data_IF_966179260437
#
_entry.id   IF_966179260437
#
_cell.length_a   1.000
_cell.length_b   1.000
_cell.length_c   1.000
_cell.angle_alpha   90.00
_cell.angle_beta   90.00
_cell.angle_gamma   90.00
#
_symmetry.space_group_name_H-M   'P 1'
#
loop_
_entity.id
_entity.type
_entity.pdbx_description
1 polymer ?
#
# COMPACT_ATOMS: atom_id res chain seq x y z
N UNK A 1 -85.79 -10.02 50.35
CA UNK A 1 -84.34 -10.12 50.84
C UNK A 1 -83.31 -11.00 50.11
N UNK A 2 -82.31 -10.67 49.50
CA UNK A 2 -81.66 -11.29 49.13
C UNK A 2 -81.50 -12.64 48.43
N UNK A 3 -80.61 -12.99 47.27
CA UNK A 3 -79.75 -12.00 46.70
C UNK A 3 -79.76 -12.85 45.02
N UNK A 4 -79.24 -12.55 43.81
CA UNK A 4 -79.08 -12.78 42.46
C UNK A 4 -77.53 -13.32 42.40
N UNK A 5 -76.88 -14.61 41.90
CA UNK A 5 -75.41 -14.83 41.60
C UNK A 5 -76.08 -15.46 40.42
N UNK A 6 -75.33 -15.06 39.42
CA UNK A 6 -75.20 -15.30 37.92
C UNK A 6 -73.45 -15.29 38.08
N UNK A 7 -73.20 -16.69 37.82
CA UNK A 7 -71.47 -17.08 37.49
C UNK A 7 -71.53 -16.70 36.41
N UNK A 8 -70.39 -15.60 36.01
CA UNK A 8 -70.13 -15.56 34.48
C UNK A 8 -68.83 -16.30 34.50
N UNK A 9 -68.29 -17.11 33.66
CA UNK A 9 -66.97 -17.82 33.53
C UNK A 9 -66.16 -16.90 33.09
N UNK A 10 -65.23 -16.07 33.50
CA UNK A 10 -64.29 -15.44 32.34
C UNK A 10 -63.48 -16.31 32.41
N UNK A 11 -63.59 -16.32 30.80
CA UNK A 11 -62.14 -17.35 30.14
C UNK A 11 -61.46 -15.91 29.65
N UNK A 12 -60.03 -16.57 30.69
CA UNK A 12 -59.22 -15.58 30.54
C UNK A 12 -57.93 -15.76 29.53
N UNK A 13 -58.44 -15.43 28.46
CA UNK A 13 -57.36 -15.38 26.54
C UNK A 13 -56.26 -14.26 27.42
N UNK A 14 -55.23 -15.25 27.95
CA UNK A 14 -53.99 -15.06 27.81
C UNK A 14 -53.74 -14.53 26.22
N UNK A 15 -54.33 -12.90 26.06
CA UNK A 15 -53.18 -12.15 25.43
C UNK A 15 -51.21 -12.20 25.46
N UNK A 16 -50.92 -13.44 25.16
CA UNK A 16 -49.25 -13.14 24.85
C UNK A 16 -49.10 -11.67 23.98
N UNK A 17 -48.21 -11.08 24.86
CA UNK A 17 -48.07 -9.94 23.78
C UNK A 17 -46.98 -10.56 22.59
N UNK A 18 -47.54 -10.59 21.12
CA UNK A 18 -46.38 -10.72 20.27
C UNK A 18 -45.16 -10.34 20.32
N UNK A 19 -44.26 -10.44 20.84
CA UNK A 19 -43.40 -10.06 20.79
C UNK A 19 -42.42 -10.27 19.46
N UNK A 20 -43.19 -8.83 18.48
CA UNK A 20 -42.50 -8.25 17.27
C UNK A 20 -41.31 -7.62 17.97
N UNK A 21 -40.31 -8.10 17.54
CA UNK A 21 -38.59 -7.54 17.35
C UNK A 21 -38.94 -5.88 17.03
N UNK A 22 -39.38 -5.24 17.97
CA UNK A 22 -40.10 -3.50 17.74
C UNK A 22 -39.10 -2.18 17.19
N UNK A 23 -38.55 -2.82 16.53
CA UNK A 23 -37.45 -1.84 15.70
C UNK A 23 -37.58 -0.27 15.94
N UNK A 24 -37.37 0.45 16.77
CA UNK A 24 -37.28 1.60 17.43
C UNK A 24 -36.56 2.53 16.31
N UNK A 25 -36.60 3.65 16.70
CA UNK A 25 -35.95 5.18 16.32
C UNK A 25 -35.48 4.67 14.87
N UNK A 26 -36.53 4.64 13.40
CA UNK A 26 -36.22 4.82 12.05
C UNK A 26 -35.73 5.47 11.67
N UNK A 27 -35.61 7.30 12.30
CA UNK A 27 -34.79 8.26 11.70
C UNK A 27 -33.38 8.20 12.32
N UNK A 28 -33.35 7.43 12.98
CA UNK A 28 -31.96 6.95 13.89
C UNK A 28 -31.69 8.03 15.26
N UNK A 29 -30.74 7.94 15.79
CA UNK A 29 -30.50 8.62 17.01
C UNK A 29 -29.28 9.61 17.21
N UNK A 30 -29.28 10.85 17.39
CA UNK A 30 -28.11 11.49 17.68
C UNK A 30 -28.21 12.05 18.94
N UNK A 31 -26.87 11.39 19.73
CA UNK A 31 -26.22 11.82 20.96
C UNK A 31 -25.76 13.03 21.63
N UNK A 32 -26.15 13.61 22.13
CA UNK A 32 -24.63 15.23 22.46
C UNK A 32 -24.44 15.39 23.96
N UNK A 33 -24.93 14.30 24.71
CA UNK A 33 -24.67 14.40 26.50
C UNK A 33 -24.85 13.13 26.82
N UNK A 34 -24.00 13.10 28.16
CA UNK A 34 -23.92 11.96 28.92
C UNK A 34 -25.60 11.58 29.57
N UNK A 35 -26.79 12.78 29.60
CA UNK A 35 -27.81 12.39 30.14
C UNK A 35 -28.77 11.65 29.00
N UNK A 36 -28.13 12.07 27.94
CA UNK A 36 -28.98 11.63 26.81
C UNK A 36 -28.41 9.64 26.65
N UNK A 37 -27.73 9.74 26.82
CA UNK A 37 -27.37 8.21 26.98
C UNK A 37 -28.06 7.48 28.23
N UNK A 38 -27.99 8.08 29.23
CA UNK A 38 -28.20 8.05 30.86
C UNK A 38 -29.70 7.37 30.90
N UNK A 39 -30.65 8.45 29.97
CA UNK A 39 -32.19 8.25 30.02
C UNK A 39 -31.95 7.22 28.93
N UNK A 40 -31.59 6.83 27.75
CA UNK A 40 -31.54 5.99 26.82
C UNK A 40 -32.68 4.41 27.17
N UNK A 41 -32.42 3.93 28.00
CA UNK A 41 -33.70 3.08 28.67
C UNK A 41 -34.21 3.29 29.59
N UNK A 42 -34.62 4.38 29.56
CA UNK A 42 -36.13 5.37 30.28
C UNK A 42 -37.03 6.05 29.08
N UNK A 43 -36.12 6.11 28.16
CA UNK A 43 -36.87 7.17 27.18
C UNK A 43 -37.39 6.27 25.54
N UNK A 44 -37.14 5.02 25.45
CA UNK A 44 -36.54 4.37 24.58
C UNK A 44 -36.94 2.48 25.26
N UNK A 45 -37.91 1.83 26.60
CA UNK A 45 -37.52 0.74 27.17
C UNK A 45 -37.87 0.26 26.09
N UNK A 46 -36.77 -1.25 25.76
CA UNK A 46 -36.96 -2.50 25.51
C UNK A 46 -36.60 -2.62 23.47
N UNK A 47 -36.30 -1.01 23.24
CA UNK A 47 -35.61 -0.89 21.90
C UNK A 47 -33.96 -1.28 21.84
N UNK A 48 -34.19 -2.26 21.37
CA UNK A 48 -32.92 -3.81 20.88
C UNK A 48 -32.40 -3.15 19.77
N UNK A 49 -33.63 -3.07 18.92
CA UNK A 49 -32.84 -2.57 17.36
C UNK A 49 -32.98 -1.25 16.62
N UNK A 50 -32.23 -0.52 16.63
CA UNK A 50 -32.55 0.48 16.12
C UNK A 50 -32.34 0.84 14.36
N UNK A 51 -33.73 1.10 13.53
CA UNK A 51 -34.09 1.07 12.63
C UNK A 51 -33.17 1.83 11.31
N UNK A 52 -32.72 3.40 12.10
CA UNK A 52 -31.84 4.57 11.88
C UNK A 52 -30.06 4.22 12.36
N UNK A 53 -29.84 5.12 11.83
CA UNK A 53 -28.17 5.42 12.09
C UNK A 53 -28.16 5.80 13.77
N UNK A 54 -27.17 5.71 14.14
CA UNK A 54 -26.58 6.10 15.74
C UNK A 54 -25.20 7.20 15.25
N UNK A 55 -25.55 8.54 15.78
CA UNK A 55 -24.32 9.23 15.90
C UNK A 55 -23.91 9.72 17.42
N UNK A 56 -22.98 9.59 18.23
CA UNK A 56 -22.43 9.71 19.34
C UNK A 56 -21.21 10.99 19.34
N UNK A 57 -21.51 12.29 19.34
CA UNK A 57 -20.45 13.38 19.62
C UNK A 57 -20.84 14.49 20.70
N UNK A 58 -20.34 14.85 21.39
CA UNK A 58 -20.03 15.63 22.70
C UNK A 58 -19.50 16.84 22.55
N UNK A 59 -19.43 17.90 22.82
CA UNK A 59 -18.67 19.18 23.15
C UNK A 59 -17.76 18.66 24.22
N UNK A 60 -16.65 19.48 24.09
CA UNK A 60 -16.15 19.69 25.72
C UNK A 60 -16.86 20.60 27.14
N UNK A 61 -17.71 21.42 26.76
CA UNK A 61 -18.55 21.68 27.50
C UNK A 61 -19.71 20.38 28.25
N UNK A 62 -19.77 19.81 27.44
CA UNK A 62 -21.13 18.64 28.11
C UNK A 62 -20.25 17.27 27.14
N UNK A 63 -18.76 16.51 28.41
CA UNK A 63 -18.58 15.61 28.03
C UNK A 63 -19.08 13.94 28.13
N UNK A 64 -19.01 13.55 26.85
CA UNK A 64 -19.92 11.75 27.32
C UNK A 64 -18.49 11.17 27.71
N UNK A 65 -18.72 10.15 28.85
CA UNK A 65 -17.93 9.29 29.27
C UNK A 65 -17.41 7.85 28.96
N UNK A 66 -18.61 7.54 29.35
CA UNK A 66 -19.13 6.29 29.20
C UNK A 66 -20.53 5.80 28.06
N UNK A 67 -20.92 4.94 28.01
CA UNK A 67 -21.84 4.28 26.86
C UNK A 67 -22.85 3.12 27.57
N UNK A 68 -23.10 3.00 28.86
CA UNK A 68 -23.79 1.96 29.57
C UNK A 68 -25.00 1.84 29.28
N UNK A 69 -25.56 3.31 29.39
CA UNK A 69 -26.72 3.41 28.80
C UNK A 69 -27.57 2.76 27.62
N UNK A 70 -26.41 2.54 26.61
CA UNK A 70 -26.79 1.64 25.62
C UNK A 70 -26.53 0.17 25.00
N UNK A 71 -26.68 -0.75 26.44
CA UNK A 71 -26.18 -1.90 26.86
C UNK A 71 -27.47 -2.74 25.99
N UNK A 72 -28.45 -2.06 25.97
CA UNK A 72 -29.78 -3.40 25.28
C UNK A 72 -29.62 -3.28 23.82
N UNK A 73 -28.77 -2.26 23.23
CA UNK A 73 -28.95 -2.14 21.72
C UNK A 73 -28.24 -3.68 21.28
N UNK A 74 -28.72 -3.98 20.38
CA UNK A 74 -28.17 -5.44 19.36
C UNK A 74 -27.88 -5.21 17.78
N UNK A 75 -28.64 -4.24 17.11
CA UNK A 75 -28.58 -4.13 15.55
C UNK A 75 -28.69 -2.53 15.42
N UNK A 76 -28.08 -1.99 14.53
CA UNK A 76 -28.26 -0.45 13.94
C UNK A 76 -28.66 -0.57 12.64
N UNK A 77 -29.57 -0.48 12.08
CA UNK A 77 -29.74 -0.38 10.61
C UNK A 77 -29.34 0.22 9.58
N UNK A 78 -28.55 1.44 9.60
CA UNK A 78 -28.22 2.11 9.06
C UNK A 78 -26.65 2.49 9.19
N UNK A 79 -26.11 3.11 10.36
CA UNK A 79 -24.84 2.82 10.84
C UNK A 79 -24.59 3.15 12.27
N UNK A 80 -23.28 3.60 12.88
CA UNK A 80 -22.67 4.18 13.77
C UNK A 80 -21.68 5.16 13.96
N UNK A 81 -21.90 6.22 14.65
CA UNK A 81 -20.45 6.83 14.33
C UNK A 81 -20.70 7.13 16.01
N UNK A 82 -19.63 7.12 16.05
CA UNK A 82 -19.00 7.73 17.77
C UNK A 82 -17.76 8.58 17.21
N UNK A 83 -18.08 10.12 17.33
CA UNK A 83 -17.26 11.04 17.01
C UNK A 83 -17.13 12.02 18.04
N UNK A 84 -15.53 12.78 17.95
CA UNK A 84 -15.09 13.92 18.68
C UNK A 84 -15.65 13.49 20.49
N UNK A 85 -15.59 12.50 20.99
CA UNK A 85 -15.53 12.21 22.12
C UNK A 85 -14.69 12.35 23.17
N UNK A 86 -13.65 13.44 23.29
CA UNK A 86 -12.42 13.53 24.08
C UNK A 86 -12.36 12.79 25.52
N UNK A 87 -13.06 12.86 26.56
CA UNK A 87 -13.70 11.93 27.52
C UNK A 87 -13.49 10.78 27.30
N UNK A 88 -14.45 10.37 26.24
CA UNK A 88 -14.41 9.06 26.24
C UNK A 88 -13.34 8.13 25.93
N UNK A 89 -12.95 7.01 26.59
CA UNK A 89 -12.02 6.19 27.12
C UNK A 89 -11.90 4.60 26.46
N UNK A 90 -13.52 4.06 26.56
CA UNK A 90 -14.16 3.20 26.50
C UNK A 90 -15.41 3.38 25.49
N UNK A 91 -15.38 1.75 24.70
CA UNK A 91 -17.00 1.82 23.87
C UNK A 91 -18.12 0.98 25.14
N UNK A 92 -17.77 0.63 26.05
CA UNK A 92 -18.26 -0.20 27.21
C UNK A 92 -19.63 0.22 27.34
N UNK A 93 -20.99 -0.90 27.05
CA UNK A 93 -21.90 -0.36 27.08
C UNK A 93 -22.32 -1.19 25.43
N UNK A 94 -21.79 -1.33 24.54
CA UNK A 94 -22.13 -1.77 23.52
C UNK A 94 -21.53 -3.20 22.61
N UNK A 95 -21.38 -4.04 24.11
CA UNK A 95 -21.11 -5.33 24.04
C UNK A 95 -22.48 -6.03 23.15
N UNK A 96 -23.33 -6.05 23.27
CA UNK A 96 -24.65 -6.81 22.60
C UNK A 96 -24.60 -6.34 20.87
N UNK A 97 -24.30 -5.00 20.14
CA UNK A 97 -24.43 -4.49 19.09
C UNK A 97 -23.67 -5.97 18.20
N UNK A 98 -24.27 -6.70 17.39
CA UNK A 98 -24.05 -7.79 16.47
C UNK A 98 -23.99 -7.00 14.66
N UNK A 99 -24.50 -6.35 14.49
CA UNK A 99 -24.61 -5.95 13.53
C UNK A 99 -24.79 -4.20 13.25
N UNK A 100 -24.36 -4.26 12.01
CA UNK A 100 -24.34 -2.51 11.73
C UNK A 100 -24.67 -2.45 10.31
N UNK A 101 -25.95 -2.22 9.69
CA UNK A 101 -25.97 -2.52 8.07
C UNK A 101 -25.66 -1.37 7.47
N UNK A 102 -24.63 -0.34 7.67
CA UNK A 102 -24.00 0.16 6.70
C UNK A 102 -22.50 0.70 7.47
N UNK A 103 -22.36 1.68 7.75
CA UNK A 103 -20.92 2.51 8.29
C UNK A 103 -20.92 2.06 10.04
N UNK A 104 -19.32 2.06 10.12
CA UNK A 104 -19.00 1.96 11.47
C UNK A 104 -17.96 3.34 11.21
N UNK A 105 -17.91 4.10 12.05
CA UNK A 105 -16.63 5.43 12.13
C UNK A 105 -16.41 5.69 13.84
N UNK A 106 -15.36 5.20 14.16
CA UNK A 106 -15.02 5.41 15.41
C UNK A 106 -13.41 6.62 15.01
N UNK A 107 -14.42 8.45 15.34
CA UNK A 107 -12.98 9.16 14.92
C UNK A 107 -12.95 10.07 16.06
N UNK A 108 -12.05 10.72 16.20
CA UNK A 108 -11.73 11.99 17.08
C UNK A 108 -12.03 11.38 18.79
N UNK A 109 -11.80 10.17 19.22
CA UNK A 109 -11.49 9.93 20.52
C UNK A 109 -10.14 9.76 21.20
N UNK A 110 -9.93 11.13 21.76
CA UNK A 110 -8.41 10.74 22.01
C UNK A 110 -8.15 10.07 23.24
N UNK A 111 -9.01 9.60 23.93
CA UNK A 111 -8.43 8.55 25.26
C UNK A 111 -8.77 6.98 24.73
N UNK A 112 -9.77 7.03 23.50
CA UNK A 112 -9.98 5.57 23.44
C UNK A 112 -8.61 4.67 23.21
N UNK A 113 -9.12 3.61 24.02
CA UNK A 113 -7.45 2.66 23.96
C UNK A 113 -7.97 1.83 23.16
N UNK A 114 -9.27 1.24 23.01
CA UNK A 114 -9.40 0.04 22.64
C UNK A 114 -10.97 0.38 22.03
N UNK A 115 -11.40 -1.07 20.80
CA UNK A 115 -12.72 -0.86 20.57
C UNK A 115 -13.33 -2.35 21.29
N UNK A 116 -13.33 -2.66 22.32
CA UNK A 116 -13.63 -3.80 23.11
C UNK A 116 -15.16 -3.96 23.50
N UNK A 117 -15.49 -2.83 23.77
CA UNK A 117 -17.24 -2.60 23.98
C UNK A 117 -17.81 -2.91 22.57
N UNK A 118 -17.62 -3.21 21.36
CA UNK A 118 -17.91 -4.11 20.03
C UNK A 118 -17.37 -5.68 19.95
N UNK A 119 -17.19 -6.32 21.05
CA UNK A 119 -17.02 -7.64 21.22
C UNK A 119 -18.02 -8.83 20.43
N UNK A 120 -19.51 -8.00 20.42
CA UNK A 120 -20.09 -9.03 19.86
C UNK A 120 -20.74 -8.74 18.30
N UNK A 121 -19.62 -8.24 17.82
CA UNK A 121 -19.96 -7.32 16.44
C UNK A 121 -19.31 -7.89 15.66
N UNK A 122 -20.31 -8.57 14.78
CA UNK A 122 -19.75 -9.76 13.35
C UNK A 122 -19.93 -9.21 12.70
N UNK A 123 -20.62 -7.78 11.98
CA UNK A 123 -20.75 -7.74 10.67
C UNK A 123 -20.81 -6.07 10.58
N UNK A 124 -20.67 -5.80 9.55
CA UNK A 124 -20.48 -4.02 9.12
C UNK A 124 -20.88 -4.52 7.67
N UNK A 125 -22.30 -3.55 7.51
CA UNK A 125 -22.67 -3.59 5.98
C UNK A 125 -22.45 -2.74 4.87
N UNK A 126 -21.50 -1.79 5.19
CA UNK A 126 -20.91 -0.73 4.46
C UNK A 126 -19.30 -0.53 4.63
N UNK A 127 -18.80 0.49 4.87
CA UNK A 127 -17.48 0.81 5.42
C UNK A 127 -17.54 0.84 6.73
N UNK A 128 -16.00 0.59 7.22
CA UNK A 128 -15.19 0.68 8.38
C UNK A 128 -14.01 1.99 8.47
N UNK A 129 -14.57 2.90 9.33
CA UNK A 129 -13.63 4.16 9.36
C UNK A 129 -13.08 3.95 10.96
N UNK A 130 -11.76 4.35 11.38
CA UNK A 130 -11.06 4.40 12.45
C UNK A 130 -10.09 5.53 12.51
N UNK A 131 -10.38 6.27 12.86
CA UNK A 131 -9.53 8.11 12.45
C UNK A 131 -9.13 8.80 13.75
N UNK A 132 -8.12 9.56 14.10
CA UNK A 132 -7.67 10.52 14.79
C UNK A 132 -8.18 9.92 16.16
N UNK A 133 -7.73 8.41 16.92
CA UNK A 133 -7.73 7.83 17.87
C UNK A 133 -6.50 8.15 18.40
N UNK A 134 -6.10 9.03 19.15
CA UNK A 134 -4.49 8.84 19.42
C UNK A 134 -4.26 7.68 20.36
N UNK A 135 -5.05 6.97 20.50
CA UNK A 135 -4.46 6.47 22.10
C UNK A 135 -4.87 4.82 21.78
N UNK A 136 -5.51 4.84 20.91
CA UNK A 136 -5.94 3.47 20.82
C UNK A 136 -4.76 2.29 19.84
N UNK A 137 -5.05 1.38 20.59
CA UNK A 137 -3.59 0.74 20.33
C UNK A 137 -4.02 -0.67 19.57
N UNK A 138 -5.07 -1.25 19.60
CA UNK A 138 -5.56 -2.42 18.92
C UNK A 138 -6.80 -2.43 18.25
N UNK A 139 -7.33 -3.09 17.21
CA UNK A 139 -8.96 -3.41 17.00
C UNK A 139 -9.37 -4.78 16.33
N UNK A 140 -8.72 -5.42 17.39
CA UNK A 140 -8.42 -7.14 17.60
C UNK A 140 -9.91 -7.72 17.66
N UNK A 141 -10.99 -6.83 18.38
CA UNK A 141 -12.62 -7.24 18.33
C UNK A 141 -13.01 -7.10 16.88
N UNK A 142 -12.36 -6.63 16.12
CA UNK A 142 -13.16 -6.59 14.67
C UNK A 142 -12.84 -7.94 13.87
N UNK A 143 -12.18 -9.25 14.58
CA UNK A 143 -11.51 -10.46 14.16
C UNK A 143 -13.19 -11.18 13.72
N UNK A 144 -14.21 -11.23 13.42
CA UNK A 144 -15.46 -11.72 13.02
C UNK A 144 -15.73 -11.07 11.61
N UNK A 145 -15.09 -9.75 11.32
CA UNK A 145 -15.32 -9.60 9.71
C UNK A 145 -15.17 -10.23 8.91
N UNK A 146 -15.58 -10.66 7.88
CA UNK A 146 -14.97 -11.05 6.38
C UNK A 146 -15.05 -10.77 5.19
N UNK A 147 -15.99 -9.85 5.59
CA UNK A 147 -16.20 -8.75 3.79
C UNK A 147 -16.18 -7.49 4.66
N UNK A 148 -15.77 -6.72 3.93
CA UNK A 148 -16.27 -4.93 4.23
C UNK A 148 -16.74 -4.76 2.58
N UNK A 149 -17.95 -4.81 2.66
CA UNK A 149 -18.81 -3.74 1.10
C UNK A 149 -18.22 -2.30 0.86
N UNK A 150 -17.80 -1.53 1.51
CA UNK A 150 -17.42 -0.39 1.60
C UNK A 150 -16.04 -0.22 1.45
N UNK A 151 -15.70 1.10 2.34
CA UNK A 151 -14.04 1.38 2.36
C UNK A 151 -13.56 1.10 3.56
N UNK A 152 -12.45 0.62 3.94
CA UNK A 152 -11.54 0.62 4.98
C UNK A 152 -10.84 1.70 4.96
N UNK A 153 -11.05 2.71 6.08
CA UNK A 153 -10.22 4.19 6.09
C UNK A 153 -9.52 3.90 7.71
N UNK A 154 -8.36 3.58 7.99
CA UNK A 154 -7.69 3.41 8.76
C UNK A 154 -6.70 4.92 9.29
N UNK A 155 -6.64 5.80 9.87
CA UNK A 155 -5.55 7.13 9.92
C UNK A 155 -5.69 7.91 11.10
N UNK A 156 -4.18 8.20 11.14
CA UNK A 156 -3.87 9.42 12.54
C UNK A 156 -4.04 8.82 13.23
N UNK A 157 -3.80 7.21 13.38
CA UNK A 157 -4.45 6.61 15.10
C UNK A 157 -3.07 6.09 15.27
N UNK A 158 -1.87 7.13 16.01
CA UNK A 158 -0.80 6.95 16.42
C UNK A 158 -0.18 6.20 16.79
N UNK A 159 -0.80 5.54 18.07
CA UNK A 159 -0.48 4.01 18.95
C UNK A 159 -0.87 3.27 18.42
N UNK A 160 -2.07 3.03 17.28
CA UNK A 160 -2.11 1.92 16.62
C UNK A 160 -0.95 1.01 15.98
N UNK A 161 -0.37 -0.13 16.11
CA UNK A 161 0.78 -0.87 16.05
C UNK A 161 0.30 -1.83 15.14
N UNK A 162 -0.63 -2.20 15.11
CA UNK A 162 -0.78 -3.65 14.67
C UNK A 162 -2.16 -3.86 13.75
N UNK A 163 -2.54 -4.22 12.67
CA UNK A 163 -4.34 -4.39 12.34
C UNK A 163 -4.66 -5.88 12.84
N UNK A 164 -4.33 -6.46 13.52
CA UNK A 164 -4.96 -7.91 14.24
C UNK A 164 -6.21 -7.31 14.35
N UNK A 165 -7.04 -8.17 14.10
CA UNK A 165 -8.48 -8.15 14.06
C UNK A 165 -9.26 -7.84 12.45
N UNK A 166 -8.34 -7.33 11.55
CA UNK A 166 -8.79 -7.82 9.91
C UNK A 166 -8.40 -8.98 9.28
N UNK A 167 -8.07 -10.00 10.37
CA UNK A 167 -7.02 -11.25 9.57
C UNK A 167 -8.02 -12.61 8.92
N UNK A 168 -9.91 -12.17 9.28
CA UNK A 168 -10.49 -13.11 8.58
C UNK A 168 -11.18 -12.20 7.12
N UNK A 169 -10.81 -10.91 7.06
CA UNK A 169 -10.94 -10.36 6.23
C UNK A 169 -10.65 -10.77 5.00
N UNK A 170 -11.55 -11.36 3.47
CA UNK A 170 -11.11 -11.62 2.51
C UNK A 170 -10.89 -10.75 1.41
N UNK A 171 -11.97 -9.80 1.73
CA UNK A 171 -12.10 -9.13 0.42
C UNK A 171 -12.75 -7.03 0.91
N UNK A 172 -12.17 -6.26 0.46
CA UNK A 172 -12.99 -4.73 0.44
C UNK A 172 -13.09 -4.85 -1.12
N UNK A 173 -14.54 -4.42 -0.66
CA UNK A 173 -14.82 -3.92 -2.21
C UNK A 173 -15.16 -2.52 -2.57
N UNK A 174 -14.61 -1.48 -1.74
CA UNK A 174 -14.18 -0.22 -1.62
C UNK A 174 -12.81 0.24 -1.55
N UNK A 175 -12.95 1.20 -1.48
CA UNK A 175 -10.86 1.87 -0.87
C UNK A 175 -11.20 1.40 0.06
N UNK A 176 -8.86 1.22 0.08
CA UNK A 176 -8.40 0.98 1.43
C UNK A 176 -7.48 2.07 1.36
N UNK A 177 -7.57 2.88 2.76
CA UNK A 177 -6.67 4.00 3.10
C UNK A 177 -6.27 3.70 4.29
N UNK A 178 -4.68 3.20 3.95
CA UNK A 178 -4.38 3.41 5.76
C UNK A 178 -3.28 4.65 5.54
N UNK A 179 -3.26 5.66 6.31
CA UNK A 179 -2.77 6.74 5.89
C UNK A 179 -2.02 7.46 7.38
N UNK A 180 -1.17 8.39 7.95
CA UNK A 180 -0.58 8.74 9.34
C UNK A 180 -0.78 7.80 10.82
N UNK A 181 -0.42 6.41 10.50
CA UNK A 181 -0.29 5.59 11.17
C UNK A 181 1.13 5.21 11.79
N UNK A 182 1.55 6.38 12.98
CA UNK A 182 3.11 6.64 13.23
C UNK A 182 3.39 5.34 14.46
N UNK A 183 2.58 4.04 14.19
CA UNK A 183 3.31 3.09 15.10
C UNK A 183 2.74 1.67 13.92
N UNK A 184 2.21 2.00 12.74
CA UNK A 184 1.87 0.14 12.01
C UNK A 184 3.59 0.25 11.40
N UNK A 185 3.86 -1.32 11.40
CA UNK A 185 5.23 -1.29 11.00
C UNK A 185 5.05 -2.34 9.84
N UNK A 186 3.73 -2.99 9.90
CA UNK A 186 3.46 -4.15 8.58
C UNK A 186 1.86 -3.89 8.50
N UNK A 187 1.32 -4.81 8.02
CA UNK A 187 -0.14 -5.64 7.51
C UNK A 187 0.10 -6.78 8.21
N UNK A 188 0.18 -7.34 8.89
CA UNK A 188 -0.28 -8.38 10.09
C UNK A 188 -1.60 -7.92 10.60
N UNK A 189 -2.22 -8.92 10.17
CA UNK A 189 -3.72 -8.56 10.56
C UNK A 189 -5.23 -8.64 9.17
N UNK A 190 -4.01 -8.70 7.88
CA UNK A 190 -4.47 -8.90 6.61
C UNK A 190 -4.27 -9.97 5.49
N UNK A 191 -3.94 -10.86 6.81
CA UNK A 191 -2.90 -11.91 6.18
C UNK A 191 -4.33 -12.79 5.37
N UNK A 192 -5.45 -12.62 5.04
CA UNK A 192 -6.61 -13.20 4.20
C UNK A 192 -6.92 -12.59 3.06
N UNK A 193 -6.53 -10.86 3.00
CA UNK A 193 -7.20 -10.50 2.27
C UNK A 193 -6.92 -10.67 0.43
N UNK A 194 -7.82 -11.13 -0.15
CA UNK A 194 -7.59 -11.46 -1.95
C UNK A 194 -7.80 -9.94 -2.64
N UNK A 195 -8.78 -9.19 -2.25
CA UNK A 195 -9.06 -8.49 -3.38
C UNK A 195 -9.61 -6.80 -2.63
N UNK A 196 -8.97 -6.08 -3.15
CA UNK A 196 -9.54 -4.57 -3.33
C UNK A 196 -10.34 -3.87 -4.69
N UNK A 197 -11.57 -3.92 -3.99
CA UNK A 197 -12.37 -3.10 -5.31
C UNK A 197 -12.34 -2.08 -5.86
N UNK A 198 -11.51 -1.33 -5.23
CA UNK A 198 -11.36 0.18 -4.99
C UNK A 198 -9.67 0.53 -5.09
N UNK A 199 -9.26 2.02 -4.57
CA UNK A 199 -7.60 2.35 -4.38
C UNK A 199 -7.06 1.52 -3.03
N UNK A 200 -6.10 1.49 -3.18
CA UNK A 200 -5.73 1.30 -1.87
C UNK A 200 -4.28 2.04 -1.69
N UNK A 201 -4.85 3.31 -0.89
CA UNK A 201 -3.50 3.91 -0.38
C UNK A 201 -2.45 4.06 0.76
N UNK A 202 -1.80 3.69 0.76
CA UNK A 202 -0.80 3.89 1.83
C UNK A 202 0.12 5.16 1.96
N UNK A 203 0.02 6.03 3.10
CA UNK A 203 0.45 7.40 3.13
C UNK A 203 0.74 7.99 4.39
N UNK A 204 2.30 8.38 4.15
CA UNK A 204 2.64 8.54 5.38
C UNK A 204 2.88 7.54 7.18
N UNK A 205 2.54 6.56 6.63
CA UNK A 205 2.94 6.18 7.46
C UNK A 205 4.69 5.35 8.05
N UNK A 206 5.01 6.50 8.92
CA UNK A 206 6.26 6.93 9.20
C UNK A 206 7.14 5.61 10.04
N UNK A 207 6.59 4.49 10.28
CA UNK A 207 6.96 3.64 10.73
C UNK A 207 6.97 1.97 10.23
N UNK A 208 6.01 2.06 8.69
CA UNK A 208 5.79 0.78 7.65
C UNK A 208 7.25 1.18 7.46
N UNK A 209 7.78 -1.00 7.54
CA UNK A 209 8.70 -1.19 6.96
C UNK A 209 8.62 -2.15 5.51
N UNK A 210 7.51 -2.85 5.57
CA UNK A 210 6.99 -3.52 4.40
C UNK A 210 5.57 -3.82 4.37
N UNK A 211 4.98 -4.82 3.79
CA UNK A 211 3.55 -5.04 3.57
C UNK A 211 3.09 -6.57 3.72
N UNK A 212 4.33 -6.74 4.98
CA UNK A 212 4.05 -8.66 5.29
C UNK A 212 3.09 -8.57 5.51
N UNK A 213 2.07 -9.74 5.52
CA UNK A 213 0.75 -9.72 5.95
C UNK A 213 -0.35 -9.72 4.97
N UNK A 214 0.09 -9.22 3.48
CA UNK A 214 -0.99 -9.20 2.51
C UNK A 214 -0.17 -10.23 1.48
N UNK A 215 0.06 -11.14 1.94
CA UNK A 215 0.53 -12.68 0.84
C UNK A 215 -0.20 -12.78 -0.28
N UNK A 216 -1.63 -12.70 0.41
CA UNK A 216 -2.53 -13.59 -0.60
C UNK A 216 -3.06 -12.53 -1.40
N UNK A 217 -3.18 -10.89 -1.36
CA UNK A 217 -3.80 -10.02 -2.06
C UNK A 217 -3.39 -9.98 -3.84
N UNK A 218 -3.97 -10.21 -4.38
CA UNK A 218 -4.05 -10.72 -5.75
C UNK A 218 -4.81 -9.73 -6.66
N UNK A 219 -5.60 -8.95 -6.45
CA UNK A 219 -5.85 -8.07 -7.54
C UNK A 219 -6.73 -6.38 -6.15
N UNK A 220 -6.02 -5.60 -6.94
CA UNK A 220 -6.68 -3.62 -6.67
C UNK A 220 -6.84 -3.86 -7.70
N UNK A 221 -8.29 -3.08 -8.13
CA UNK A 221 -9.26 -3.30 -9.18
C UNK A 221 -8.81 -1.42 -9.70
N UNK A 222 -8.20 -1.06 -8.94
CA UNK A 222 -8.15 0.48 -9.39
C UNK A 222 -6.42 1.17 -9.21
N UNK A 223 -6.47 2.17 -8.14
CA UNK A 223 -5.30 2.53 -8.18
C UNK A 223 -4.60 1.92 -7.21
N UNK A 224 -2.77 1.48 -6.92
CA UNK A 224 -2.03 1.66 -5.81
C UNK A 224 -1.20 2.79 -5.83
N UNK A 225 -1.49 2.82 -4.43
CA UNK A 225 -0.48 4.28 -4.12
C UNK A 225 0.01 4.29 -2.95
N UNK A 226 1.66 4.12 -2.76
CA UNK A 226 2.30 3.95 -1.64
C UNK A 226 3.71 4.99 -1.52
N UNK A 227 2.95 6.31 -0.82
CA UNK A 227 3.32 7.62 -0.95
C UNK A 227 4.07 7.67 0.53
N UNK A 228 5.00 8.06 0.67
CA UNK A 228 6.05 9.15 1.81
C UNK A 228 6.01 8.34 3.42
N UNK A 229 5.99 7.05 3.01
CA UNK A 229 6.51 6.07 3.84
C UNK A 229 7.73 5.47 4.74
N UNK A 230 8.47 6.83 5.32
CA UNK A 230 9.88 6.93 5.21
C UNK A 230 10.73 6.13 5.69
N UNK A 231 10.15 5.02 6.43
CA UNK A 231 10.61 3.35 6.92
C UNK A 231 10.43 2.66 6.04
N UNK A 232 9.73 2.36 5.30
CA UNK A 232 9.18 1.49 4.02
C UNK A 232 10.65 1.14 3.23
N UNK A 233 11.03 -0.33 4.00
CA UNK A 233 12.43 -0.80 2.87
C UNK A 233 12.54 -1.92 1.96
N UNK A 234 10.92 -2.40 1.73
CA UNK A 234 10.48 -3.52 1.07
C UNK A 234 9.52 -3.40 0.43
N UNK A 235 8.71 -3.63 -0.22
CA UNK A 235 7.40 -4.16 -0.61
C UNK A 235 6.84 -5.94 -0.24
N UNK A 236 7.92 -6.31 0.32
CA UNK A 236 7.58 -8.19 1.16
C UNK A 236 6.34 -8.00 1.50
N UNK A 237 5.24 -8.62 0.85
CA UNK A 237 4.12 -8.94 0.87
C UNK A 237 3.06 -9.22 -0.01
N UNK A 238 3.68 -8.41 -1.56
CA UNK A 238 3.04 -8.73 -2.53
C UNK A 238 3.31 -9.72 -3.29
N UNK A 239 3.59 -10.53 -2.70
CA UNK A 239 4.09 -11.54 -4.05
C UNK A 239 3.14 -12.52 -4.17
N UNK A 240 1.41 -12.03 -3.68
CA UNK A 240 0.58 -12.91 -4.43
C UNK A 240 0.00 -11.62 -5.64
N UNK A 241 0.21 -10.29 -5.96
CA UNK A 241 -0.12 -9.18 -6.58
C UNK A 241 -0.01 -9.58 -7.99
N UNK A 242 -1.17 -9.51 -8.79
CA UNK A 242 -1.18 -10.15 -10.47
C UNK A 242 -1.73 -8.62 -11.01
N UNK A 243 -2.18 -7.96 -10.47
CA UNK A 243 -2.82 -6.70 -11.14
C UNK A 243 -3.22 -5.48 -10.25
N UNK A 244 -3.12 -4.56 -10.80
CA UNK A 244 -3.36 -3.27 -10.43
C UNK A 244 -3.97 -2.77 -11.59
N UNK A 245 -5.32 -2.26 -11.24
CA UNK A 245 -6.47 -2.02 -12.67
C UNK A 245 -6.02 -0.62 -13.29
N UNK A 246 -5.52 0.25 -12.30
CA UNK A 246 -5.39 1.72 -12.95
C UNK A 246 -3.64 2.35 -12.63
N UNK A 247 -3.61 2.80 -11.67
CA UNK A 247 -2.12 3.27 -11.41
C UNK A 247 -0.86 2.59 -10.38
N UNK A 248 0.05 2.55 -10.57
CA UNK A 248 0.78 2.19 -9.67
C UNK A 248 1.62 3.28 -9.33
N UNK A 249 2.06 3.80 -8.49
CA UNK A 249 2.61 5.15 -7.67
C UNK A 249 3.76 4.41 -6.95
N UNK A 250 4.54 4.04 -6.81
CA UNK A 250 5.64 4.43 -5.37
C UNK A 250 6.73 5.94 -5.42
N UNK A 251 6.11 6.42 -4.45
CA UNK A 251 6.25 7.82 -4.55
C UNK A 251 7.27 8.19 -3.32
N UNK A 252 8.18 9.14 -3.09
CA UNK A 252 8.78 9.32 -1.98
C UNK A 252 8.85 8.62 -0.95
N UNK A 253 9.19 7.01 -0.82
CA UNK A 253 9.78 6.30 -0.03
C UNK A 253 11.02 6.17 0.19
N UNK A 254 11.84 7.18 1.16
CA UNK A 254 13.22 7.48 0.92
C UNK A 254 14.15 6.08 1.78
N UNK A 255 13.72 5.23 2.59
CA UNK A 255 14.49 4.18 2.77
C UNK A 255 14.28 2.71 1.62
N UNK A 256 13.29 3.22 0.79
CA UNK A 256 13.27 1.84 -0.25
C UNK A 256 13.93 1.01 -0.41
N UNK A 257 14.24 -0.01 -0.83
CA UNK A 257 15.66 -0.73 -1.28
C UNK A 257 14.94 -1.77 -1.84
N UNK A 258 13.25 -2.24 -1.91
CA UNK A 258 13.37 -3.88 -2.46
C UNK A 258 12.15 -3.75 -3.19
N UNK A 259 11.65 -3.75 -4.21
CA UNK A 259 10.59 -4.12 -4.96
C UNK A 259 10.38 -5.36 -5.48
N UNK A 260 11.19 -6.41 -5.26
CA UNK A 260 10.97 -7.63 -5.85
C UNK A 260 9.94 -8.64 -5.95
N UNK A 261 9.36 -8.36 -4.48
CA UNK A 261 8.12 -8.76 -4.37
C UNK A 261 6.77 -8.39 -5.30
N UNK A 262 6.91 -7.69 -6.33
CA UNK A 262 5.92 -7.16 -7.44
C UNK A 262 5.80 -8.68 -8.52
N UNK A 263 6.87 -9.27 -8.34
CA UNK A 263 7.47 -10.32 -9.61
C UNK A 263 6.13 -11.13 -10.32
N UNK A 264 4.92 -11.28 -9.43
CA UNK A 264 3.65 -11.81 -9.93
C UNK A 264 2.60 -10.85 -10.49
N UNK A 265 3.10 -9.42 -10.83
CA UNK A 265 2.36 -8.82 -11.38
C UNK A 265 2.29 -8.57 -12.72
N UNK A 266 1.28 -8.63 -13.26
CA UNK A 266 1.14 -9.24 -15.16
C UNK A 266 0.52 -7.84 -15.83
N UNK A 267 -0.52 -6.97 -15.01
CA UNK A 267 -1.50 -5.53 -15.75
C UNK A 267 -1.24 -4.47 -14.82
N UNK A 268 -1.14 -3.37 -15.39
CA UNK A 268 -1.24 -2.27 -14.78
C UNK A 268 -2.09 -1.06 -15.97
N UNK A 269 -3.33 -1.40 -16.10
CA UNK A 269 -4.13 -0.25 -17.26
C UNK A 269 -3.87 1.08 -17.26
N UNK A 270 -2.67 1.74 -17.25
CA UNK A 270 -2.67 2.90 -16.52
C UNK A 270 -1.12 3.59 -16.17
N UNK A 271 -0.84 4.51 -15.51
CA UNK A 271 0.22 5.05 -15.20
C UNK A 271 1.04 4.18 -14.43
N UNK A 272 2.29 3.79 -14.77
CA UNK A 272 3.41 3.13 -13.50
C UNK A 272 4.63 4.11 -13.58
N UNK A 273 4.23 4.20 -11.98
CA UNK A 273 5.24 5.77 -11.57
C UNK A 273 5.95 5.35 -10.20
N UNK A 274 7.31 5.49 -10.70
CA UNK A 274 8.35 5.20 -9.75
C UNK A 274 9.06 6.45 -9.60
N UNK A 275 9.14 7.39 -8.29
CA UNK A 275 9.42 8.77 -8.24
C UNK A 275 9.63 9.14 -7.04
N UNK A 276 11.15 9.58 -7.10
CA UNK A 276 11.88 10.19 -5.79
C UNK A 276 12.08 8.84 -4.68
N UNK A 277 12.74 7.32 -4.93
CA UNK A 277 13.14 6.32 -4.32
C UNK A 277 14.45 6.52 -4.02
N UNK A 278 15.20 7.70 -3.39
CA UNK A 278 16.13 7.49 -3.78
C UNK A 278 17.30 6.53 -3.14
N UNK A 279 16.77 5.79 -2.35
CA UNK A 279 17.75 4.26 -2.12
C UNK A 279 17.14 2.91 -3.03
N UNK A 280 16.68 3.68 -3.98
CA UNK A 280 16.04 1.80 -5.04
C UNK A 280 17.43 1.70 -5.69
N UNK A 281 17.76 0.03 -5.77
CA UNK A 281 19.15 0.25 -6.54
C UNK A 281 18.78 -0.83 -8.26
N UNK A 282 17.55 -1.08 -7.86
CA UNK A 282 17.00 -2.10 -9.24
C UNK A 282 15.52 -1.78 -8.98
N UNK A 283 14.68 -1.87 -10.77
CA UNK A 283 13.23 -2.36 -10.59
C UNK A 283 13.11 -3.54 -10.72
N UNK A 284 13.75 -4.70 -10.73
CA UNK A 284 13.34 -6.30 -10.55
C UNK A 284 12.57 -6.54 -9.87
N UNK A 285 11.51 -7.16 -10.09
CA UNK A 285 9.93 -7.39 -9.60
C UNK A 285 9.04 -6.95 -10.69
N UNK A 286 9.26 -5.51 -11.58
CA UNK A 286 8.53 -5.26 -12.40
C UNK A 286 8.52 -6.34 -13.90
N UNK A 287 9.38 -7.19 -13.81
CA UNK A 287 9.81 -7.69 -15.09
C UNK A 287 8.76 -8.84 -15.96
N UNK A 288 7.55 -8.91 -15.54
CA UNK A 288 6.41 -9.65 -15.66
C UNK A 288 5.05 -8.69 -16.30
N UNK A 289 5.39 -7.56 -16.24
CA UNK A 289 4.09 -6.76 -16.88
C UNK A 289 3.62 -6.87 -18.25
N UNK A 290 2.62 -6.87 -18.45
CA UNK A 290 2.03 -6.83 -20.20
C UNK A 290 2.58 -5.17 -20.32
N UNK A 291 3.49 -4.74 -21.40
CA UNK A 291 3.96 -3.56 -21.66
C UNK A 291 3.13 -2.83 -22.80
N UNK A 292 1.73 -3.76 -23.19
CA UNK A 292 0.81 -3.15 -23.74
C UNK A 292 -0.25 -2.82 -22.61
N UNK A 293 -0.29 -3.31 -21.48
CA UNK A 293 -1.22 -2.80 -20.92
C UNK A 293 -0.72 -1.57 -20.00
N UNK A 294 0.26 -1.11 -19.37
CA UNK A 294 1.22 0.56 -19.29
C UNK A 294 0.40 1.39 -20.29
N UNK A 295 -0.17 2.42 -19.88
CA UNK A 295 -0.81 3.63 -20.73
C UNK A 295 0.95 4.62 -20.21
N UNK A 296 1.28 4.78 -20.05
CA UNK A 296 2.27 5.73 -19.62
C UNK A 296 3.60 5.69 -18.05
N UNK A 297 5.03 5.94 -18.19
CA UNK A 297 5.74 5.54 -17.99
C UNK A 297 6.76 6.44 -17.07
N UNK A 298 6.67 6.23 -15.91
CA UNK A 298 7.24 7.50 -15.43
C UNK A 298 8.81 7.20 -14.04
N UNK A 299 9.83 7.44 -14.46
CA UNK A 299 10.95 6.21 -13.72
C UNK A 299 11.67 8.12 -13.33
N UNK A 300 11.51 8.85 -12.28
CA UNK A 300 11.79 10.01 -11.93
C UNK A 300 12.79 9.87 -10.67
N UNK A 301 13.49 10.31 -10.39
CA UNK A 301 14.59 10.95 -9.19
C UNK A 301 15.04 9.75 -8.55
N UNK A 302 15.59 8.82 -8.96
CA UNK A 302 15.81 7.47 -8.31
C UNK A 302 17.32 7.51 -8.29
N UNK A 303 18.15 8.35 -7.76
CA UNK A 303 19.61 8.52 -7.91
C UNK A 303 20.52 6.86 -7.88
N UNK A 304 19.84 6.16 -6.89
CA UNK A 304 20.54 5.21 -6.46
C UNK A 304 20.23 4.04 -7.82
N UNK A 305 18.95 4.05 -8.89
CA UNK A 305 18.84 3.36 -9.49
C UNK A 305 19.39 3.12 -10.82
N UNK A 306 20.36 1.87 -10.80
CA UNK A 306 21.52 1.36 -11.78
C UNK A 306 20.70 0.21 -12.70
N UNK A 307 19.91 -0.72 -12.15
CA UNK A 307 19.38 -1.73 -12.81
C UNK A 307 17.88 -1.64 -13.24
N UNK A 308 17.44 -0.57 -14.09
CA UNK A 308 16.34 -0.62 -14.73
C UNK A 308 15.72 -0.84 -16.32
N UNK A 309 16.91 -2.11 -16.56
CA UNK A 309 16.60 -2.69 -17.92
C UNK A 309 16.01 -3.96 -17.34
N UNK A 310 14.77 -4.40 -17.12
CA UNK A 310 13.81 -5.08 -16.66
C UNK A 310 13.11 -5.39 -18.07
N UNK A 311 12.71 -6.76 -18.21
CA UNK A 311 11.99 -7.07 -19.23
C UNK A 311 10.81 -6.27 -19.85
N UNK A 312 10.02 -5.79 -18.93
CA UNK A 312 8.46 -5.03 -19.10
C UNK A 312 8.71 -3.69 -19.39
N UNK A 313 9.94 -3.17 -18.62
CA UNK A 313 11.01 -1.77 -19.10
C UNK A 313 11.27 -2.01 -20.86
N UNK A 314 11.82 -3.06 -20.84
CA UNK A 314 12.52 -2.75 -21.93
C UNK A 314 11.51 -2.95 -22.87
N UNK A 315 10.69 -4.09 -23.12
CA UNK A 315 9.62 -4.40 -24.13
C UNK A 315 8.63 -3.02 -24.70
N UNK A 316 8.19 -2.34 -23.51
CA UNK A 316 7.42 -1.02 -23.05
C UNK A 316 8.43 0.40 -24.35
N UNK A 317 9.39 0.57 -24.21
CA UNK A 317 10.38 1.58 -24.54
C UNK A 317 10.49 1.30 -25.36
N UNK A 318 10.60 0.08 -26.52
CA UNK A 318 10.55 -0.66 -27.50
C UNK A 318 9.46 -0.07 -28.67
N UNK A 319 8.51 0.10 -28.23
CA UNK A 319 6.91 0.44 -28.68
C UNK A 319 6.34 1.18 -28.20
N UNK A 320 6.56 2.06 -27.21
CA UNK A 320 6.57 3.44 -27.21
C UNK A 320 7.55 4.12 -27.00
N UNK A 321 7.45 5.08 -27.78
CA UNK A 321 8.78 6.46 -27.80
C UNK A 321 8.71 8.23 -27.92
N UNK A 322 7.15 7.97 -26.93
CA UNK A 322 6.55 9.27 -26.72
C UNK A 322 6.01 9.23 -24.94
N UNK A 323 5.43 8.08 -24.36
CA UNK A 323 4.80 7.61 -23.50
C UNK A 323 5.39 7.55 -22.04
N UNK A 324 6.56 8.32 -22.18
CA UNK A 324 7.63 8.43 -20.90
C UNK A 324 8.05 9.14 -20.22
N UNK A 325 8.24 9.52 -19.31
CA UNK A 325 9.16 10.23 -18.56
C UNK A 325 10.05 9.70 -17.68
N UNK A 326 11.81 10.05 -18.19
CA UNK A 326 12.66 9.40 -17.51
C UNK A 326 13.96 10.41 -17.37
N UNK A 327 13.98 10.20 -16.05
CA UNK A 327 15.23 11.74 -15.42
C UNK A 327 15.33 11.40 -14.49
N UNK A 328 16.92 12.21 -13.97
CA UNK A 328 17.24 12.21 -12.68
C UNK A 328 17.54 10.99 -11.75
N UNK A 329 17.59 10.08 -12.54
CA UNK A 329 18.16 8.42 -12.38
C UNK A 329 19.50 8.57 -12.62
N UNK A 330 20.08 7.28 -11.98
CA UNK A 330 21.63 7.11 -12.11
C UNK A 330 22.02 6.71 -13.50
N UNK A 331 23.30 7.23 -13.76
CA UNK A 331 23.49 6.41 -15.22
C UNK A 331 23.18 5.30 -15.47
N UNK A 332 22.92 4.82 -16.94
CA UNK A 332 22.41 3.66 -17.17
C UNK A 332 20.49 3.74 -17.10
N UNK A 333 20.26 4.42 -16.12
CA UNK A 333 18.88 4.84 -16.44
C UNK A 333 18.43 6.21 -16.67
N UNK A 334 19.35 7.24 -16.78
CA UNK A 334 19.03 8.69 -16.53
C UNK A 334 18.11 8.62 -17.58
N UNK A 335 17.99 8.13 -18.87
CA UNK A 335 17.87 8.29 -20.17
C UNK A 335 16.78 7.38 -21.04
N UNK A 336 15.79 7.34 -21.49
CA UNK A 336 15.17 5.84 -22.20
C UNK A 336 16.45 5.12 -23.20
N UNK A 337 17.32 6.01 -23.84
CA UNK A 337 18.67 5.63 -24.68
C UNK A 337 19.48 4.66 -24.10
N UNK A 338 19.28 5.50 -22.75
CA UNK A 338 20.58 4.18 -21.57
C UNK A 338 20.15 2.68 -21.40
N UNK A 339 18.69 3.33 -21.09
CA UNK A 339 17.60 2.14 -20.98
C UNK A 339 17.68 1.16 -21.88
N UNK A 340 17.42 1.76 -22.60
CA UNK A 340 17.38 0.38 -24.38
C UNK A 340 19.17 -0.39 -24.46
N UNK A 341 19.85 0.95 -24.45
CA UNK A 341 21.24 -0.32 -24.68
C UNK A 341 21.20 -0.78 -23.37
N UNK A 342 21.33 -0.95 -22.58
CA UNK A 342 20.76 -2.00 -21.38
C UNK A 342 20.37 -3.54 -21.85
N UNK A 343 19.00 -3.39 -22.22
CA UNK A 343 18.07 -4.27 -22.69
C UNK A 343 18.29 -4.62 -23.95
N UNK A 344 19.48 -4.12 -25.12
CA UNK A 344 19.84 -4.94 -26.04
C UNK A 344 21.42 -5.64 -25.45
N UNK A 345 22.06 -5.19 -24.36
CA UNK A 345 23.03 -6.01 -23.79
C UNK A 345 22.14 -7.42 -22.82
N UNK A 346 20.81 -7.66 -23.04
CA UNK A 346 20.69 -8.56 -22.20
C UNK A 346 19.51 -9.73 -22.94
N UNK A 347 19.45 -8.94 -24.14
CA UNK A 347 19.01 -9.93 -25.28
C UNK A 347 20.00 -10.44 -26.34
N UNK A 348 21.08 -10.45 -25.88
CA UNK A 348 22.79 -10.93 -26.79
C UNK A 348 23.00 -12.09 -25.92
N UNK A 349 21.88 -12.66 -25.05
CA UNK A 349 22.40 -14.14 -24.94
C UNK A 349 21.21 -15.17 -24.69
N UNK A 350 20.54 -15.89 -25.71
CA UNK A 350 20.70 -17.12 -25.90
C UNK A 350 22.36 -17.58 -25.83
N UNK A 351 22.30 -18.08 -24.46
CA UNK A 351 23.84 -18.94 -24.03
C UNK A 351 24.97 -17.84 -24.10
N UNK A 352 25.71 -17.47 -22.89
CA UNK A 352 26.92 -16.99 -22.98
C UNK A 352 28.11 -17.09 -24.22
N UNK A 353 27.51 -16.76 -25.37
CA UNK A 353 28.36 -17.31 -26.72
C UNK A 353 30.14 -16.27 -26.13
N UNK A 354 30.97 -16.69 -26.76
CA UNK A 354 32.42 -15.97 -26.45
C UNK A 354 32.58 -14.92 -26.76
N UNK A 355 32.13 -14.21 -27.09
CA UNK A 355 32.38 -12.73 -28.00
C UNK A 355 31.43 -11.36 -27.60
N UNK A 356 31.46 -11.11 -26.22
CA UNK A 356 31.47 -10.20 -25.46
C UNK A 356 32.21 -8.90 -25.56
N UNK A 357 32.68 -8.24 -25.93
CA UNK A 357 33.72 -7.00 -25.79
C UNK A 357 33.73 -6.39 -24.35
N UNK A 358 34.64 -6.35 -23.46
CA UNK A 358 34.59 -5.69 -22.29
C UNK A 358 35.54 -4.88 -21.99
N UNK A 359 35.85 -3.34 -21.85
CA UNK A 359 36.58 -2.77 -20.77
C UNK A 359 36.50 -3.05 -19.24
N UNK A 360 37.39 -3.18 -18.29
CA UNK A 360 37.25 -3.05 -16.98
C UNK A 360 38.41 -3.21 -16.43
N UNK A 361 38.01 -2.49 -15.23
CA UNK A 361 37.44 -2.11 -14.45
C UNK A 361 37.36 -0.74 -14.76
N UNK A 362 35.94 -0.04 -14.55
CA UNK A 362 35.68 1.07 -14.49
C UNK A 362 34.37 1.97 -13.45
N UNK A 363 35.43 2.78 -12.46
CA UNK A 363 36.45 3.32 -12.70
C UNK A 363 37.87 2.59 -12.60
N UNK A 364 38.75 3.08 -13.09
CA UNK A 364 40.36 2.36 -12.77
C UNK A 364 41.45 3.20 -12.24
N UNK A 365 42.22 2.36 -11.32
CA UNK A 365 43.23 3.22 -10.80
C UNK A 365 44.50 3.01 -12.26
N UNK A 366 44.59 2.65 -13.11
CA UNK A 366 45.46 3.02 -14.46
C UNK A 366 45.73 1.33 -15.45
N UNK A 367 45.30 0.33 -15.16
CA UNK A 367 45.54 -0.97 -15.90
C UNK A 367 43.74 -1.51 -16.09
N UNK A 368 43.54 -1.32 -17.33
CA UNK A 368 42.30 -2.20 -17.64
C UNK A 368 42.84 -3.35 -18.39
N UNK A 369 41.80 -4.23 -18.40
CA UNK A 369 41.49 -5.88 -18.95
C UNK A 369 40.23 -5.63 -19.86
N UNK A 370 40.76 -6.51 -21.05
CA UNK A 370 39.59 -6.21 -21.96
C UNK A 370 39.17 -8.24 -22.51
N UNK A 371 38.04 -8.40 -22.54
CA UNK A 371 37.73 -9.45 -22.90
C UNK A 371 36.78 -9.51 -24.10
N UNK A 372 36.57 -10.88 -24.57
CA UNK A 372 35.19 -10.99 -25.64
C UNK A 372 35.64 -10.85 -27.16
N UNK A 373 37.04 -10.80 -27.69
CA UNK A 373 37.75 -9.74 -28.88
C UNK A 373 38.58 -11.07 -29.22
N UNK A 374 38.38 -11.10 -30.90
CA UNK A 374 39.43 -11.95 -31.57
C UNK A 374 40.65 -11.27 -32.14
N UNK A 375 41.27 -12.05 -32.41
CA UNK A 375 42.59 -11.97 -33.16
C UNK A 375 42.94 -10.56 -33.54
N UNK A 376 44.25 -9.52 -32.35
CA UNK A 376 44.66 -8.24 -32.55
C UNK A 376 43.62 -7.22 -33.06
N UNK A 377 43.72 -6.93 -31.29
CA UNK A 377 43.10 -5.31 -31.81
C UNK A 377 43.91 -4.31 -31.65
N UNK A 378 43.53 -3.03 -32.29
CA UNK A 378 44.35 -1.64 -31.90
C UNK A 378 43.64 -0.72 -30.86
N UNK A 379 43.62 -0.61 -29.97
CA UNK A 379 43.41 0.48 -28.91
C UNK A 379 43.52 1.96 -29.29
N UNK A 380 42.75 2.76 -29.28
CA UNK A 380 42.69 4.41 -29.17
C UNK A 380 42.48 4.58 -28.03
N UNK A 381 43.12 5.78 -26.94
CA UNK A 381 42.84 6.59 -26.16
C UNK A 381 42.89 7.63 -26.73
N UNK A 382 41.93 8.49 -26.44
CA UNK A 382 41.08 9.66 -26.63
C UNK A 382 40.73 10.41 -25.14
N UNK A 383 40.78 11.83 -25.07
CA UNK A 383 39.99 12.47 -24.11
C UNK A 383 39.23 12.92 -25.03
N UNK A 384 38.24 13.69 -23.73
CA UNK A 384 37.07 13.99 -24.24
C UNK A 384 36.59 14.98 -25.19
N UNK A 385 37.83 15.87 -25.07
CA UNK A 385 37.69 16.46 -27.22
C UNK A 385 37.76 15.81 -28.08
N UNK A 386 37.99 14.31 -27.83
CA UNK A 386 38.19 13.34 -29.21
C UNK A 386 39.47 13.39 -29.90
N UNK A 387 40.90 14.05 -29.48
CA UNK A 387 42.21 14.02 -29.44
C UNK A 387 42.36 12.66 -28.90
N UNK A 388 43.07 12.22 -29.65
CA UNK A 388 44.06 11.25 -29.51
C UNK A 388 45.15 11.24 -29.07
N UNK A 389 45.49 9.99 -27.57
CA UNK A 389 46.51 10.35 -26.76
C UNK A 389 47.08 9.19 -27.03
N UNK A 390 46.91 8.03 -27.18
CA UNK A 390 47.77 7.09 -27.04
C UNK A 390 46.74 6.00 -28.36
N UNK A 391 47.32 5.27 -29.14
CA UNK A 391 47.53 4.09 -30.25
C UNK A 391 48.41 2.94 -30.46
N UNK A 392 47.58 2.09 -29.72
CA UNK A 392 49.05 0.96 -29.78
C UNK A 392 47.89 -0.47 -30.00
N UNK A 393 48.87 -1.52 -30.83
CA UNK A 393 48.52 -2.86 -30.48
C UNK A 393 47.78 -3.54 -28.92
N UNK A 394 46.80 -4.30 -29.02
CA UNK A 394 46.27 -4.48 -28.02
C UNK A 394 47.24 -6.34 -27.19
N UNK A 395 48.39 -6.05 -26.51
CA UNK A 395 48.86 -7.26 -26.12
C UNK A 395 48.08 -7.94 -25.02
N UNK A 396 47.93 -9.21 -24.54
CA UNK A 396 47.69 -10.01 -23.89
C UNK A 396 46.04 -9.10 -23.17
N UNK A 397 45.33 -8.41 -23.98
CA UNK A 397 43.64 -8.20 -23.59
C UNK A 397 44.21 -6.85 -22.70
N UNK A 398 44.83 -6.11 -22.26
CA UNK A 398 45.66 -5.24 -21.53
C UNK A 398 45.73 -3.85 -21.96
N UNK A 399 45.03 -2.91 -21.24
CA UNK A 399 45.43 -1.35 -21.62
C UNK A 399 45.92 -0.79 -20.52
N UNK A 400 47.43 -0.15 -20.72
CA UNK A 400 47.22 0.26 -19.27
C UNK A 400 47.32 1.78 -19.52
N UNK A 401 46.51 2.67 -18.94
CA UNK A 401 46.64 4.14 -18.78
C UNK A 401 47.11 4.82 -17.43
N UNK A 402 47.84 4.06 -16.44
CA UNK A 402 48.67 4.36 -15.22
C UNK A 402 49.14 5.82 -15.34
N UNK A 403 49.55 6.35 -16.69
CA UNK A 403 50.44 7.45 -16.69
C UNK A 403 50.08 8.81 -16.85
N UNK A 404 48.34 8.39 -17.16
CA UNK A 404 47.18 9.36 -17.75
C UNK A 404 46.80 9.97 -16.59
N UNK A 405 46.66 11.40 -16.10
CA UNK A 405 45.84 11.92 -14.63
C UNK A 405 44.58 11.62 -14.73
N UNK A 406 44.28 11.99 -13.75
CA UNK A 406 43.15 11.21 -13.21
C UNK A 406 41.76 12.10 -14.98
N UNK A 407 40.81 11.32 -14.43
CA UNK A 407 40.06 12.03 -16.01
C UNK A 407 39.31 11.23 -16.43
N UNK A 408 38.58 11.21 -17.46
CA UNK A 408 37.48 11.00 -18.57
C UNK A 408 38.56 10.73 -19.67
N UNK A 409 38.02 9.11 -20.63
CA UNK A 409 38.89 8.75 -21.74
C UNK A 409 37.89 7.98 -22.58
N UNK A 410 37.97 8.46 -23.32
CA UNK A 410 37.07 7.31 -24.89
C UNK A 410 38.33 6.16 -24.80
N UNK A 411 38.30 4.78 -24.56
CA UNK A 411 38.65 4.03 -25.19
C UNK A 411 38.36 3.27 -26.56
N UNK A 412 38.61 3.11 -27.86
CA UNK A 412 38.05 2.40 -28.76
C UNK A 412 38.85 1.28 -28.78
N UNK A 413 38.63 0.33 -29.07
CA UNK A 413 39.00 -0.88 -29.96
C UNK A 413 38.66 -0.95 -31.12
N UNK A 414 40.03 -1.32 -31.77
CA UNK A 414 39.55 -1.63 -34.03
C UNK A 414 39.81 -2.87 -33.62
N UNK A 415 39.43 -3.57 -34.99
CA UNK A 415 39.37 -4.55 -35.39
C UNK A 415 38.86 -4.77 -36.60
N UNK A 416 39.45 -6.05 -37.52
CA UNK A 416 38.91 -6.25 -39.31
C UNK A 416 37.39 -6.23 -38.96
N UNK A 417 36.74 -6.81 -37.94
CA UNK A 417 35.39 -6.62 -37.85
C UNK A 417 34.30 -5.71 -37.44
N UNK A 418 34.70 -5.00 -36.55
CA UNK A 418 34.12 -3.97 -35.77
C UNK A 418 34.51 -3.41 -35.03
N UNK A 419 34.42 -2.06 -34.77
CA UNK A 419 34.74 -0.68 -33.66
C UNK A 419 34.20 -0.88 -32.61
N UNK A 420 34.72 -0.84 -31.29
CA UNK A 420 33.79 -0.29 -30.38
C UNK A 420 34.20 0.15 -29.18
N UNK A 421 33.98 1.04 -28.47
CA UNK A 421 33.79 2.40 -27.53
C UNK A 421 33.05 2.25 -26.63
N UNK A 422 34.30 2.66 -25.21
CA UNK A 422 33.55 3.03 -24.04
C UNK A 422 34.66 4.00 -22.90
N UNK A 423 33.09 5.16 -22.56
CA UNK A 423 33.90 5.97 -21.55
C UNK A 423 34.38 5.27 -20.58
N UNK A 424 36.19 5.66 -20.22
CA UNK A 424 36.62 4.89 -19.19
C UNK A 424 36.81 6.31 -18.00
N UNK A 425 36.49 5.99 -16.53
CA UNK A 425 36.92 6.92 -15.63
C UNK A 425 38.20 6.53 -14.93
N UNK A 426 39.51 7.43 -15.29
CA UNK A 426 40.66 7.28 -14.44
C UNK A 426 40.75 7.81 -13.42
N UNK A 427 40.87 7.22 -11.73
CA UNK A 427 40.52 7.69 -10.56
C UNK A 427 42.02 7.85 -9.99
#
# INVERSE_FOLDING_TARGET
MVLRLISFLVSLLALSPSQQAQTCLPEGLFVRTQMEIDMFPANFPGCIEIAGGMTIESTSDNPISDLKGLSQISLLGEHLEIRNNPALSSLTGLENVKEIGGRLTIAGNDRLLSLDGLSGLTSVGNSVGISSNNKLKNIEVLSQLKIIRGDLSISGNTQLNSLEGLNKVVEIEGNVLIRDNASILNFNGLQSLKSVGGNFLIQENSSLRDFSGLEKLENISLDLIIEKNDKLISLTGFSGLAMVGKYLLIVNNLLLQDITALNSLKAIDGLLQVYNNPLLPSLRGLDNIDPQSVDNLAIIQCPSLSDCAVQSICDFLKINDQKHSITGNKFGCATRLQILNECEREGANTNPGPNIIRIFPNPTPGILTTKGFDSVAEFLVSDVTGRTIRANKLENGKIDISDLPAGIYLIELISEKRNFIQSIIKI
#
